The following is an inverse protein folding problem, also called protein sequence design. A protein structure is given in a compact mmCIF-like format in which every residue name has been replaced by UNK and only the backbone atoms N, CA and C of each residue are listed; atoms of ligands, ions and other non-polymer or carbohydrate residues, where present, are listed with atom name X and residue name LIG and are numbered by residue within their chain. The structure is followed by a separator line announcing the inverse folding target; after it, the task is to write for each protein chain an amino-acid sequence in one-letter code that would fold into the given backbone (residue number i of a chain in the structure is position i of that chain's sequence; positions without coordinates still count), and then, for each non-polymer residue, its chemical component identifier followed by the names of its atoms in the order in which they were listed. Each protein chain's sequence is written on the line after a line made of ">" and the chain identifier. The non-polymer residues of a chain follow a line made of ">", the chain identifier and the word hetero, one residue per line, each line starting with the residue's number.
data_IF_467796140617
#
_entry.id   IF_467796140617
#
_cell.length_a   1.000
_cell.length_b   1.000
_cell.length_c   1.000
_cell.angle_alpha   90.00
_cell.angle_beta   90.00
_cell.angle_gamma   90.00
#
_symmetry.space_group_name_H-M   'P 1'
#
loop_
_entity.id
_entity.type
_entity.pdbx_description
1 polymer ?
#
# COMPACT_ATOMS: atom_id res chain seq x y z
N UNK A 1 -97.63 40.54 -6.16
CA UNK A 1 -97.58 41.50 -5.31
C UNK A 1 -96.04 40.88 -4.65
N UNK A 2 -94.87 41.04 -4.54
CA UNK A 2 -93.62 40.77 -3.47
C UNK A 2 -92.87 40.63 -4.22
N UNK A 3 -91.82 41.23 -3.51
CA UNK A 3 -90.60 42.14 -4.27
C UNK A 3 -89.33 40.94 -3.82
N UNK A 4 -88.74 40.47 -4.82
CA UNK A 4 -87.32 39.94 -4.37
C UNK A 4 -85.89 40.44 -4.56
N UNK A 5 -85.63 40.24 -3.23
CA UNK A 5 -83.90 41.17 -3.38
C UNK A 5 -82.95 40.28 -3.43
N UNK A 6 -82.29 40.37 -4.53
CA UNK A 6 -80.57 40.14 -4.66
C UNK A 6 -79.80 40.49 -4.14
N UNK A 7 -79.33 39.43 -2.92
CA UNK A 7 -77.92 39.75 -2.18
C UNK A 7 -76.76 39.00 -3.02
N UNK A 8 -75.52 39.63 -3.28
CA UNK A 8 -74.45 39.45 -3.96
C UNK A 8 -73.85 38.95 -2.68
N UNK A 9 -73.42 37.75 -3.01
CA UNK A 9 -72.21 37.02 -2.47
C UNK A 9 -70.65 37.39 -3.02
N UNK A 10 -70.11 37.91 -2.60
CA UNK A 10 -68.65 38.60 -2.77
C UNK A 10 -67.86 36.77 -2.73
N UNK A 11 -67.23 35.95 -3.38
CA UNK A 11 -66.16 35.49 -2.78
C UNK A 11 -65.33 35.62 -2.98
N UNK A 12 -64.22 35.92 -1.97
CA UNK A 12 -63.24 36.30 -1.64
C UNK A 12 -62.14 34.98 -2.15
N UNK A 13 -61.52 34.67 -3.26
CA UNK A 13 -60.77 33.11 -3.47
C UNK A 13 -59.36 33.75 -2.77
N UNK A 14 -59.17 33.06 -1.45
CA UNK A 14 -57.89 33.09 -1.10
C UNK A 14 -57.55 32.29 -1.89
N UNK A 15 -56.14 32.51 -2.66
CA UNK A 15 -54.77 32.00 -3.43
C UNK A 15 -53.67 31.59 -2.08
N UNK A 16 -53.86 30.42 -1.43
CA UNK A 16 -53.05 29.82 -0.64
C UNK A 16 -51.46 29.53 -1.54
N UNK A 17 -50.82 30.20 -0.96
CA UNK A 17 -49.44 30.23 -2.20
C UNK A 17 -48.99 29.18 -1.34
N UNK A 18 -49.01 27.99 -1.86
CA UNK A 18 -48.30 26.76 -0.52
C UNK A 18 -46.19 27.39 -1.35
N UNK A 19 -45.81 27.65 -0.36
CA UNK A 19 -44.00 28.18 -0.89
C UNK A 19 -44.00 26.31 -0.27
N UNK A 20 -43.87 25.49 -1.62
CA UNK A 20 -42.77 24.45 -1.66
C UNK A 20 -41.59 24.95 -1.12
N UNK A 21 -41.35 25.45 0.26
CA UNK A 21 -40.17 24.92 0.67
C UNK A 21 -39.38 23.74 0.41
N UNK A 22 -38.55 23.35 -1.14
CA UNK A 22 -37.58 22.02 -1.28
C UNK A 22 -36.43 22.28 0.02
N UNK A 23 -36.63 21.50 0.79
CA UNK A 23 -35.66 21.02 1.72
C UNK A 23 -35.40 20.12 0.56
N UNK A 24 -33.92 21.46 -0.17
CA UNK A 24 -32.92 20.22 -0.58
C UNK A 24 -32.47 19.62 0.67
N UNK A 25 -32.63 18.28 0.90
CA UNK A 25 -32.06 17.26 1.76
C UNK A 25 -31.10 17.28 1.08
N UNK A 26 -29.62 17.59 1.42
CA UNK A 26 -28.24 17.34 1.39
C UNK A 26 -28.48 16.77 1.97
N UNK A 27 -28.30 15.04 1.50
CA UNK A 27 -28.46 13.60 1.71
C UNK A 27 -27.15 14.43 3.31
N UNK A 28 -27.15 13.70 4.08
CA UNK A 28 -26.23 14.29 5.09
C UNK A 28 -25.32 13.15 4.51
N UNK A 29 -23.98 13.54 4.49
CA UNK A 29 -23.52 12.53 3.69
C UNK A 29 -22.52 11.47 4.79
N UNK A 30 -23.06 10.26 4.50
CA UNK A 30 -22.67 8.95 4.97
C UNK A 30 -21.72 9.29 6.52
N UNK A 31 -21.40 9.38 7.40
CA UNK A 31 -20.80 10.07 8.49
C UNK A 31 -19.64 8.92 8.80
N UNK A 32 -19.49 7.35 7.90
CA UNK A 32 -19.14 6.54 7.50
C UNK A 32 -18.15 6.53 6.11
N UNK A 33 -16.58 5.93 6.79
CA UNK A 33 -15.69 5.51 6.24
C UNK A 33 -15.71 3.72 6.29
N UNK A 34 -15.96 3.11 4.65
CA UNK A 34 -15.51 1.86 4.99
C UNK A 34 -14.31 1.27 4.27
N UNK A 35 -13.73 0.53 5.22
CA UNK A 35 -12.25 -0.04 4.71
C UNK A 35 -11.91 -1.47 5.09
N UNK A 36 -11.70 -1.68 4.04
CA UNK A 36 -10.96 -3.22 3.79
C UNK A 36 -9.41 -3.81 3.59
N UNK A 37 -9.27 -3.91 4.04
CA UNK A 37 -8.06 -4.55 4.59
C UNK A 37 -7.56 -5.87 3.93
N UNK A 38 -6.86 -6.39 3.11
CA UNK A 38 -6.63 -7.70 2.53
C UNK A 38 -6.25 -9.19 2.94
N UNK A 39 -5.53 -9.32 4.06
CA UNK A 39 -5.11 -10.27 4.90
C UNK A 39 -4.19 -9.60 5.93
N UNK A 40 -3.49 -10.19 7.01
CA UNK A 40 -2.78 -10.62 8.17
C UNK A 40 -1.21 -10.63 7.51
N UNK A 41 -1.37 -11.42 6.52
CA UNK A 41 0.29 -12.64 6.00
C UNK A 41 0.89 -11.66 4.77
N UNK A 42 0.60 -10.95 3.95
CA UNK A 42 1.32 -10.24 2.47
C UNK A 42 1.95 -8.85 3.30
N UNK A 43 1.61 -8.19 4.72
CA UNK A 43 2.21 -7.43 5.06
C UNK A 43 1.95 -7.28 6.85
N UNK A 44 2.97 -7.22 7.34
CA UNK A 44 2.41 -7.11 8.77
C UNK A 44 2.04 -5.84 9.44
N UNK A 45 1.75 -5.27 8.34
CA UNK A 45 1.66 -3.63 9.07
C UNK A 45 -0.22 -3.60 8.82
N UNK A 46 -1.16 -4.39 8.23
CA UNK A 46 -2.34 -4.42 8.13
C UNK A 46 -2.97 -3.93 9.44
N UNK A 47 -2.97 -4.96 10.61
CA UNK A 47 -3.96 -5.17 11.76
C UNK A 47 -3.04 -3.94 12.10
N UNK A 48 -1.60 -4.37 12.88
CA UNK A 48 -0.81 -3.71 13.94
C UNK A 48 -1.46 -2.05 13.69
N UNK A 49 -0.87 -1.97 12.53
CA UNK A 49 -0.32 -0.96 11.94
C UNK A 49 -1.53 0.22 11.60
N UNK A 50 -1.79 -0.09 10.12
CA UNK A 50 -2.84 0.70 9.10
C UNK A 50 -4.21 0.83 9.95
N UNK A 51 -4.73 -0.14 10.35
CA UNK A 51 -6.12 -0.58 10.88
C UNK A 51 -5.89 0.96 11.99
N UNK A 52 -5.34 0.64 13.37
CA UNK A 52 -5.31 2.06 14.49
C UNK A 52 -5.06 3.42 13.75
N UNK A 53 -4.44 3.30 13.04
CA UNK A 53 -3.89 4.99 12.01
C UNK A 53 -5.30 5.29 11.64
N UNK A 54 -5.96 4.30 10.55
CA UNK A 54 -7.07 4.54 9.78
C UNK A 54 -7.84 5.37 10.90
N UNK A 55 -8.32 4.21 11.66
CA UNK A 55 -9.60 4.64 12.62
C UNK A 55 -9.38 5.70 13.67
N UNK A 56 -7.92 5.90 13.98
CA UNK A 56 -8.07 7.22 15.04
C UNK A 56 -8.12 8.22 13.84
N UNK A 57 -7.48 8.69 12.96
CA UNK A 57 -7.64 9.52 11.85
C UNK A 57 -9.24 9.87 11.96
N UNK A 58 -9.58 9.25 11.25
CA UNK A 58 -11.00 8.95 10.94
C UNK A 58 -11.85 9.94 11.96
N UNK A 59 -11.50 8.79 13.34
CA UNK A 59 -13.12 9.19 14.85
C UNK A 59 -12.27 10.52 15.29
N UNK A 60 -11.13 10.88 15.06
CA UNK A 60 -10.68 11.96 15.45
C UNK A 60 -10.88 13.67 14.72
N UNK A 61 -12.07 12.93 13.55
CA UNK A 61 -12.39 14.02 12.72
C UNK A 61 -14.03 13.88 12.82
N UNK A 62 -14.30 12.70 13.66
CA UNK A 62 -16.13 12.99 13.64
C UNK A 62 -16.78 12.01 13.10
N UNK A 63 -15.76 10.96 12.23
CA UNK A 63 -16.18 10.04 10.99
C UNK A 63 -16.31 8.45 11.62
N UNK A 64 -17.08 7.66 11.80
CA UNK A 64 -17.01 6.23 11.68
C UNK A 64 -16.05 5.71 10.29
N UNK A 65 -15.54 4.83 11.26
CA UNK A 65 -14.65 4.11 10.89
C UNK A 65 -15.35 2.39 10.82
N UNK A 66 -15.54 1.58 9.28
CA UNK A 66 -15.73 0.11 9.63
C UNK A 66 -14.71 -0.63 8.97
N UNK A 67 -13.89 -0.96 9.81
CA UNK A 67 -12.84 -1.96 9.00
C UNK A 67 -12.41 -3.04 9.41
N UNK A 68 -12.53 -3.85 8.13
CA UNK A 68 -12.32 -4.95 8.20
C UNK A 68 -11.58 -6.05 6.94
N UNK A 69 -10.98 -7.31 7.26
CA UNK A 69 -10.03 -7.49 7.18
C UNK A 69 -10.15 -8.99 6.38
N UNK A 70 -10.17 -8.72 4.85
CA UNK A 70 -10.53 -10.15 4.26
C UNK A 70 -10.14 -11.76 4.50
N UNK A 71 -8.80 -11.71 4.76
CA UNK A 71 -7.91 -12.57 5.32
C UNK A 71 -7.48 -13.77 4.22
N UNK A 72 -6.80 -13.15 3.11
CA UNK A 72 -6.52 -13.36 2.45
C UNK A 72 -7.93 -14.75 1.01
N UNK A 73 -8.87 -13.96 1.31
CA UNK A 73 -9.80 -14.54 0.73
C UNK A 73 -11.38 -13.80 -0.12
N UNK A 74 -10.43 -13.71 -1.72
CA UNK A 74 -11.54 -13.23 -2.31
C UNK A 74 -13.12 -12.80 -2.50
N UNK A 75 -13.57 -14.34 -2.21
CA UNK A 75 -15.17 -14.43 -1.54
C UNK A 75 -15.34 -13.52 -0.52
N UNK A 76 -14.81 -13.79 0.36
CA UNK A 76 -14.68 -12.99 1.60
C UNK A 76 -14.77 -11.42 1.30
N UNK A 77 -13.46 -11.21 0.54
CA UNK A 77 -13.46 -9.52 0.54
C UNK A 77 -15.08 -8.97 -0.41
N UNK A 78 -15.46 -9.59 -1.54
CA UNK A 78 -16.68 -9.42 -2.17
C UNK A 78 -17.53 -9.23 -1.20
N UNK A 79 -18.14 -10.04 -0.13
CA UNK A 79 -19.15 -10.03 0.62
C UNK A 79 -19.29 -9.16 1.62
N UNK A 80 -17.84 -8.78 2.19
CA UNK A 80 -17.43 -7.65 3.29
C UNK A 80 -18.17 -6.27 2.24
N UNK A 81 -17.48 -6.08 0.96
CA UNK A 81 -18.38 -4.93 0.74
C UNK A 81 -19.22 -4.74 0.38
N UNK A 82 -19.85 -5.41 -0.22
CA UNK A 82 -21.64 -5.99 -0.05
C UNK A 82 -22.44 -5.57 0.87
N UNK A 83 -21.58 -6.25 2.68
CA UNK A 83 -22.38 -5.53 3.58
C UNK A 83 -21.89 -4.34 4.05
N UNK A 84 -20.98 -3.57 3.73
CA UNK A 84 -20.43 -2.68 4.08
C UNK A 84 -21.26 -1.52 3.12
N UNK A 85 -21.42 -1.78 1.96
CA UNK A 85 -22.32 -0.64 0.50
C UNK A 85 -23.44 -1.03 1.82
N UNK A 86 -24.58 -1.99 1.71
CA UNK A 86 -25.85 -2.43 2.45
C UNK A 86 -25.86 -1.38 4.09
N UNK A 87 -25.06 -1.36 4.66
CA UNK A 87 -24.91 -0.47 5.73
C UNK A 87 -24.65 1.13 5.35
N UNK A 88 -24.47 1.60 4.33
CA UNK A 88 -24.03 2.48 4.02
C UNK A 88 -22.60 3.03 4.15
N UNK A 89 -21.77 3.37 3.29
CA UNK A 89 -20.57 3.95 3.46
C UNK A 89 -20.80 5.42 2.47
N UNK A 90 -20.13 6.35 3.09
CA UNK A 90 -20.24 7.87 2.67
C UNK A 90 -18.56 7.96 1.71
N UNK A 91 -17.52 6.69 1.87
CA UNK A 91 -16.51 6.69 1.51
C UNK A 91 -16.23 5.17 1.31
N UNK A 92 -15.31 4.43 0.60
CA UNK A 92 -14.45 3.31 0.83
C UNK A 92 -13.45 3.55 0.46
N UNK A 93 -12.78 3.02 1.10
CA UNK A 93 -11.13 2.74 1.14
C UNK A 93 -10.99 1.28 1.28
N UNK A 94 -10.19 1.12 -0.02
CA UNK A 94 -9.92 -0.67 -0.33
C UNK A 94 -8.51 -1.19 -0.48
N UNK A 95 -8.22 -2.02 0.06
CA UNK A 95 -6.65 -2.57 0.16
C UNK A 95 -7.00 -3.71 -1.09
N UNK A 96 -6.55 -3.51 -2.38
CA UNK A 96 -6.87 -4.95 -3.25
C UNK A 96 -6.11 -6.38 -2.70
N UNK A 97 -6.97 -6.95 -3.30
CA UNK A 97 -6.36 -8.41 -3.07
C UNK A 97 -6.64 -9.33 -4.32
N UNK A 98 -5.98 -9.46 -4.78
CA UNK A 98 -5.94 -10.61 -5.98
C UNK A 98 -6.99 -10.31 -6.94
N UNK A 99 -7.45 -9.10 -7.13
CA UNK A 99 -8.08 -8.24 -8.20
C UNK A 99 -9.61 -8.07 -7.49
N UNK A 100 -10.29 -8.74 -6.00
CA UNK A 100 -11.31 -8.51 -5.97
C UNK A 100 -11.91 -6.85 -5.30
N UNK A 101 -10.72 -5.93 -5.54
CA UNK A 101 -11.23 -4.86 -5.01
C UNK A 101 -12.18 -4.48 -5.94
N UNK A 102 -11.42 -4.18 -7.29
CA UNK A 102 -12.08 -3.55 -8.79
C UNK A 102 -13.87 -4.17 -8.53
N UNK A 103 -14.23 -5.30 -8.41
CA UNK A 103 -15.54 -5.68 -8.46
C UNK A 103 -16.03 -4.46 -7.36
N UNK A 104 -15.61 -4.61 -5.84
CA UNK A 104 -16.43 -3.73 -4.69
C UNK A 104 -16.59 -2.10 -5.33
N UNK A 105 -15.10 -1.80 -5.94
CA UNK A 105 -15.49 -0.09 -6.89
C UNK A 105 -16.19 -0.15 -7.53
N UNK A 106 -16.65 -0.69 -8.46
CA UNK A 106 -17.69 -0.89 -9.69
C UNK A 106 -19.39 -1.47 -8.93
N UNK A 107 -19.31 -1.74 -7.50
CA UNK A 107 -20.61 -1.82 -6.47
C UNK A 107 -20.82 -0.10 -6.14
N UNK A 108 -19.82 0.27 -5.54
CA UNK A 108 -19.75 1.71 -4.88
C UNK A 108 -19.62 2.96 -5.71
N UNK A 109 -19.16 2.84 -7.05
CA UNK A 109 -19.48 3.85 -8.27
C UNK A 109 -20.99 3.38 -8.70
N UNK A 110 -21.81 2.68 -8.77
CA UNK A 110 -22.94 2.61 -9.19
C UNK A 110 -23.95 3.41 -7.39
N UNK A 111 -23.33 3.38 -6.72
CA UNK A 111 -24.18 3.85 -5.70
C UNK A 111 -23.68 5.33 -5.15
N UNK A 112 -22.63 6.17 -5.95
CA UNK A 112 -21.95 7.11 -6.30
C UNK A 112 -21.44 7.36 -5.26
N UNK A 113 -20.96 6.03 -4.47
CA UNK A 113 -20.18 6.46 -3.03
C UNK A 113 -18.14 6.33 -3.66
N UNK A 114 -17.79 7.19 -3.37
CA UNK A 114 -16.28 7.74 -3.59
C UNK A 114 -15.52 6.33 -3.23
N UNK A 115 -14.54 5.70 -3.91
CA UNK A 115 -14.02 4.37 -3.86
C UNK A 115 -12.18 5.47 -3.93
N UNK A 116 -11.27 5.07 -2.45
CA UNK A 116 -9.80 5.50 -2.87
C UNK A 116 -8.95 4.12 -2.22
N UNK A 117 -8.64 3.69 -3.94
CA UNK A 117 -7.48 2.93 -3.53
C UNK A 117 -6.50 2.79 -3.21
N UNK A 118 -5.86 2.23 -1.72
CA UNK A 118 -4.95 2.40 -0.62
C UNK A 118 -4.07 1.41 -1.04
N UNK A 119 -2.40 1.56 -0.92
CA UNK A 119 -1.41 0.44 -1.23
C UNK A 119 -1.49 0.21 -2.40
N UNK A 120 -2.62 -0.08 -2.86
CA UNK A 120 -2.46 -1.04 -4.15
C UNK A 120 -3.56 -0.53 -4.57
N UNK A 121 -3.13 0.00 -6.06
CA UNK A 121 -4.11 0.48 -7.04
C UNK A 121 -5.58 -0.69 -7.89
N UNK A 122 -6.70 -0.45 -7.81
CA UNK A 122 -7.57 -0.43 -8.10
C UNK A 122 -8.17 0.27 -9.47
N UNK A 123 -8.78 -0.60 -10.90
CA UNK A 123 -8.89 -0.31 -11.84
C UNK A 123 -10.17 0.19 -11.17
N UNK A 124 -11.12 1.69 -12.26
CA UNK A 124 -11.96 2.24 -11.56
C UNK A 124 -12.10 2.98 -10.31
N UNK A 125 -11.06 3.10 -9.39
CA UNK A 125 -10.83 3.59 -8.68
C UNK A 125 -10.98 5.45 -8.41
N UNK A 126 -11.75 6.17 -7.59
CA UNK A 126 -11.53 7.67 -8.03
C UNK A 126 -10.24 8.15 -7.68
N UNK A 127 -9.81 7.81 -6.53
CA UNK A 127 -8.45 7.85 -6.17
C UNK A 127 -7.69 6.96 -5.90
N UNK A 128 -6.35 7.12 -5.81
CA UNK A 128 -5.44 6.23 -5.56
C UNK A 128 -3.86 6.98 -4.52
N UNK A 129 -3.66 6.14 -3.15
CA UNK A 129 -3.00 6.81 -2.34
C UNK A 129 -1.76 5.83 -2.12
N UNK A 130 -0.60 5.88 -2.63
CA UNK A 130 0.68 5.14 -2.28
C UNK A 130 1.56 5.68 -2.07
N UNK A 131 2.63 4.89 -1.99
CA UNK A 131 3.98 5.41 -2.67
C UNK A 131 4.38 5.49 -3.73
N UNK A 132 5.59 6.26 -4.46
CA UNK A 132 5.58 5.77 -5.72
C UNK A 132 6.97 4.76 -5.84
N UNK A 133 6.00 3.64 -5.96
CA UNK A 133 5.91 2.51 -6.23
C UNK A 133 7.14 2.21 -7.56
N UNK A 134 7.65 2.99 -8.53
CA UNK A 134 8.38 3.25 -9.29
C UNK A 134 9.13 3.61 -8.62
N UNK A 135 9.41 4.62 -7.93
CA UNK A 135 10.55 5.20 -7.19
C UNK A 135 11.39 4.23 -6.21
N UNK A 136 10.35 3.54 -5.63
CA UNK A 136 10.79 2.14 -4.49
C UNK A 136 11.60 1.29 -5.53
N UNK A 137 11.19 0.53 -6.91
CA UNK A 137 12.08 -0.07 -7.54
C UNK A 137 13.29 0.34 -7.91
N UNK A 138 13.14 1.77 -8.47
CA UNK A 138 14.65 2.51 -8.60
C UNK A 138 15.66 2.23 -7.23
N UNK A 139 15.34 2.44 -6.10
CA UNK A 139 16.13 2.41 -4.89
C UNK A 139 16.38 1.38 -4.62
N UNK A 140 15.82 -0.07 -5.38
CA UNK A 140 16.03 -1.27 -4.71
C UNK A 140 17.17 -1.86 -6.19
N UNK A 141 16.72 -1.03 -7.16
CA UNK A 141 18.58 -1.21 -8.24
C UNK A 141 18.86 -0.63 -7.93
N UNK A 142 19.39 0.65 -7.50
CA UNK A 142 20.48 1.36 -7.29
C UNK A 142 21.10 0.51 -5.93
N UNK A 143 20.31 0.08 -5.20
CA UNK A 143 21.25 -0.60 -4.25
C UNK A 143 21.49 -2.03 -4.07
N UNK A 144 21.37 -2.63 -5.54
CA UNK A 144 22.16 -3.50 -6.50
C UNK A 144 23.55 -3.43 -6.76
N UNK A 145 23.12 -1.69 -7.75
CA UNK A 145 24.06 -1.25 -8.23
C UNK A 145 25.78 -0.86 -6.98
N UNK A 146 25.06 -0.34 -6.12
CA UNK A 146 25.89 0.17 -4.79
C UNK A 146 26.52 -1.34 -4.35
N UNK A 147 25.81 -2.20 -4.11
CA UNK A 147 26.49 -3.44 -3.42
C UNK A 147 27.33 -3.99 -4.55
N UNK A 148 26.99 -4.50 -5.57
CA UNK A 148 28.30 -4.94 -6.56
C UNK A 148 29.27 -3.71 -6.50
N UNK A 149 29.34 -2.77 -6.71
CA UNK A 149 30.37 -1.55 -6.71
C UNK A 149 31.46 -1.68 -5.36
N UNK A 150 30.59 -2.06 -4.33
CA UNK A 150 31.85 -2.07 -2.50
C UNK A 150 32.08 -3.62 -2.80
N UNK A 151 31.32 -4.71 -3.51
CA UNK A 151 32.35 -5.56 -3.85
C UNK A 151 33.23 -5.58 -4.70
N UNK A 152 33.61 -4.06 -5.62
CA UNK A 152 34.09 -4.31 -7.01
C UNK A 152 34.54 -5.21 -8.13
N UNK A 153 32.69 -5.50 -8.24
CA UNK A 153 32.17 -6.41 -9.27
C UNK A 153 31.82 -5.70 -10.05
N UNK A 154 31.91 -5.63 -11.88
CA UNK A 154 31.69 -4.59 -12.68
C UNK A 154 29.77 -5.34 -13.48
N UNK A 155 28.97 -4.40 -12.98
CA UNK A 155 27.61 -4.56 -13.15
C UNK A 155 27.59 -5.53 -14.67
N UNK A 156 27.99 -5.24 -15.62
CA UNK A 156 28.28 -5.69 -17.16
C UNK A 156 28.08 -7.34 -16.98
N UNK A 157 29.17 -7.95 -15.61
CA UNK A 157 29.83 -8.99 -15.57
C UNK A 157 29.14 -10.23 -14.69
N UNK A 158 28.27 -9.41 -13.80
CA UNK A 158 27.63 -9.67 -12.34
C UNK A 158 26.62 -10.66 -13.15
N UNK A 159 26.76 -12.03 -11.94
CA UNK A 159 25.63 -12.45 -12.24
C UNK A 159 24.26 -12.10 -11.54
N UNK A 160 23.35 -11.74 -11.45
CA UNK A 160 22.14 -10.98 -10.82
C UNK A 160 20.95 -12.14 -10.81
N UNK A 161 20.51 -12.29 -9.67
CA UNK A 161 18.94 -12.89 -9.67
C UNK A 161 17.86 -12.32 -9.41
N UNK A 162 16.94 -12.20 -10.53
CA UNK A 162 16.21 -10.89 -10.43
C UNK A 162 14.88 -11.83 -10.00
N UNK A 163 14.13 -11.27 -8.60
CA UNK A 163 12.68 -12.08 -8.14
C UNK A 163 11.74 -10.68 -8.30
N UNK A 164 11.21 -11.18 -8.57
CA UNK A 164 9.61 -9.78 -7.99
C UNK A 164 8.27 -10.69 -7.50
N UNK A 165 7.35 -9.50 -7.11
CA UNK A 165 6.15 -9.98 -6.06
C UNK A 165 5.01 -10.48 -7.00
N UNK A 166 4.34 -10.66 -6.20
CA UNK A 166 3.18 -11.33 -7.51
C UNK A 166 2.36 -10.60 -8.31
N UNK A 167 2.33 -11.07 -9.18
CA UNK A 167 2.24 -10.61 -10.77
C UNK A 167 0.30 -9.89 -10.63
N UNK A 168 -0.04 -10.39 -9.41
CA UNK A 168 -1.61 -10.18 -9.37
C UNK A 168 -1.66 -8.67 -8.49
N UNK A 169 -1.00 -8.43 -8.41
CA UNK A 169 -0.17 -6.86 -7.74
C UNK A 169 0.46 -5.86 -8.11
N UNK A 170 -0.47 -4.91 -8.59
CA UNK A 170 -0.06 -4.00 -9.65
C UNK A 170 1.28 -3.33 -9.32
N UNK A 171 1.06 -3.06 -7.56
CA UNK A 171 2.87 -2.30 -7.21
C UNK A 171 3.99 -3.20 -7.49
N UNK A 172 3.87 -4.54 -7.77
CA UNK A 172 4.58 -5.35 -8.27
C UNK A 172 5.79 -5.03 -9.54
N UNK A 173 4.66 -5.14 -10.06
CA UNK A 173 5.10 -4.65 -11.48
C UNK A 173 6.19 -3.18 -11.67
N UNK A 174 5.21 -2.20 -10.65
CA UNK A 174 5.97 -0.94 -10.67
C UNK A 174 7.50 -1.08 -9.97
N UNK A 175 7.28 -1.86 -9.07
CA UNK A 175 8.48 -2.17 -8.21
C UNK A 175 10.17 -2.71 -9.29
N UNK A 176 9.19 -3.84 -10.21
CA UNK A 176 10.45 -4.48 -10.94
C UNK A 176 10.84 -3.65 -12.26
N UNK A 177 9.63 -3.02 -12.09
CA UNK A 177 9.60 -1.87 -13.51
C UNK A 177 11.08 -0.74 -13.49
N UNK A 178 10.61 0.00 -12.45
CA UNK A 178 11.81 0.52 -11.67
C UNK A 178 13.30 0.17 -11.26
N UNK A 179 13.01 -0.96 -10.68
CA UNK A 179 14.64 -1.80 -10.65
C UNK A 179 15.52 -2.03 -11.98
N UNK A 180 14.10 -2.36 -12.82
CA UNK A 180 14.71 -2.64 -14.19
C UNK A 180 15.61 -1.90 -14.95
N UNK A 181 14.50 -0.65 -14.80
CA UNK A 181 14.91 0.54 -15.58
C UNK A 181 16.61 0.94 -15.16
N UNK A 182 16.95 0.60 -13.71
CA UNK A 182 18.28 1.41 -13.50
C UNK A 182 19.18 0.04 -13.48
N UNK A 183 18.77 -0.85 -13.17
CA UNK A 183 19.99 -2.20 -13.36
C UNK A 183 20.31 -2.28 -15.08
N UNK A 184 19.44 -2.11 -16.26
CA UNK A 184 19.64 -2.38 -17.47
C UNK A 184 20.33 -0.83 -17.97
N UNK A 185 20.02 0.06 -17.67
CA UNK A 185 20.93 1.15 -17.73
C UNK A 185 22.37 1.38 -17.61
N UNK A 186 22.63 0.11 -16.32
CA UNK A 186 23.98 -0.22 -16.29
C UNK A 186 24.30 -1.08 -16.59
N UNK A 187 23.86 -1.73 -17.45
CA UNK A 187 23.98 -2.90 -18.29
C UNK A 187 24.15 -3.73 -17.33
N UNK A 188 23.25 -4.52 -16.97
CA UNK A 188 23.13 -5.67 -16.06
C UNK A 188 21.85 -6.55 -16.30
N UNK A 189 22.33 -7.89 -16.81
CA UNK A 189 21.23 -8.60 -17.40
C UNK A 189 21.17 -9.48 -16.79
N UNK A 190 19.61 -9.89 -16.14
CA UNK A 190 19.24 -10.83 -15.16
C UNK A 190 20.22 -12.28 -15.96
N UNK A 191 20.64 -13.03 -15.01
CA UNK A 191 21.29 -14.51 -14.67
C UNK A 191 20.53 -15.47 -14.81
N UNK A 192 19.28 -14.70 -13.98
CA UNK A 192 18.37 -16.02 -14.07
C UNK A 192 16.82 -14.82 -13.55
N UNK A 193 16.04 -15.11 -14.03
CA UNK A 193 14.50 -14.12 -13.51
C UNK A 193 13.42 -15.77 -12.64
N UNK A 194 13.09 -15.19 -11.00
CA UNK A 194 12.34 -15.95 -10.54
C UNK A 194 10.71 -16.00 -10.69
N UNK A 195 9.82 -16.40 -10.72
CA UNK A 195 8.45 -16.48 -10.84
C UNK A 195 7.90 -15.43 -9.95
N UNK A 196 7.03 -14.59 -9.75
CA UNK A 196 6.89 -13.71 -9.09
C UNK A 196 5.94 -14.17 -7.84
N UNK A 197 6.32 -13.49 -6.79
CA UNK A 197 5.53 -14.01 -5.22
C UNK A 197 5.93 -13.37 -4.05
N UNK A 198 4.52 -13.03 -3.28
CA UNK A 198 4.52 -12.18 -2.11
C UNK A 198 5.19 -13.14 -0.57
N UNK A 199 4.95 -14.59 -1.15
CA UNK A 199 5.18 -15.58 -0.04
C UNK A 199 6.63 -16.23 -0.03
N UNK A 200 7.55 -15.88 1.02
CA UNK A 200 8.55 -15.78 1.38
C UNK A 200 9.31 -17.26 1.17
N UNK A 201 8.62 -18.41 1.52
CA UNK A 201 8.75 -20.06 1.58
C UNK A 201 8.89 -20.27 0.03
N UNK A 202 7.98 -19.78 -0.67
CA UNK A 202 8.12 -20.00 -2.38
C UNK A 202 9.17 -19.08 -2.86
N UNK A 203 9.79 -18.22 -2.34
CA UNK A 203 10.79 -17.47 -3.43
C UNK A 203 12.04 -18.12 -2.91
N UNK A 204 12.36 -18.64 -1.19
CA UNK A 204 13.37 -19.35 -0.97
C UNK A 204 13.43 -20.55 -2.08
N UNK A 205 12.32 -21.22 -2.03
CA UNK A 205 12.59 -22.08 -2.64
C UNK A 205 12.63 -21.97 -4.28
N UNK A 206 12.19 -21.03 -4.87
CA UNK A 206 12.37 -20.90 -6.20
C UNK A 206 13.74 -20.00 -6.58
N UNK A 207 14.22 -19.47 -5.48
CA UNK A 207 15.89 -19.54 -4.84
C UNK A 207 16.99 -20.35 -5.10
N UNK A 208 17.05 -21.65 -4.40
CA UNK A 208 17.41 -22.51 -4.67
C UNK A 208 17.41 -23.34 -5.37
N UNK A 209 16.54 -23.26 -6.38
CA UNK A 209 16.63 -23.53 -7.44
C UNK A 209 17.33 -22.91 -8.80
N UNK A 210 17.54 -21.64 -8.51
CA UNK A 210 17.91 -20.65 -9.37
C UNK A 210 19.91 -20.76 -9.09
N UNK A 211 20.04 -20.88 -7.64
CA UNK A 211 21.32 -20.92 -7.59
C UNK A 211 21.90 -22.05 -8.15
N UNK A 212 20.85 -23.54 -7.54
CA UNK A 212 21.77 -24.82 -8.64
C UNK A 212 21.76 -24.53 -10.04
N UNK A 213 20.72 -23.90 -10.32
CA UNK A 213 21.07 -24.13 -11.99
C UNK A 213 21.99 -22.94 -12.69
N UNK A 214 22.46 -21.73 -11.65
CA UNK A 214 23.51 -20.91 -11.57
C UNK A 214 24.93 -21.73 -11.02
N UNK A 215 25.06 -22.89 -10.88
CA UNK A 215 26.28 -23.39 -9.82
C UNK A 215 26.85 -22.79 -8.79
N UNK A 216 25.82 -22.21 -7.91
CA UNK A 216 26.04 -21.36 -6.80
C UNK A 216 27.14 -20.08 -7.30
N UNK A 217 27.03 -19.43 -8.86
CA UNK A 217 27.69 -17.91 -9.31
C UNK A 217 26.31 -17.56 -9.21
N UNK A 218 26.37 -16.22 -8.09
CA UNK A 218 25.11 -15.69 -7.98
C UNK A 218 26.23 -14.53 -6.76
N UNK A 219 26.54 -13.21 -7.50
CA UNK A 219 27.03 -11.93 -7.46
C UNK A 219 25.76 -11.01 -6.61
N UNK A 220 24.78 -10.95 -6.82
CA UNK A 220 23.71 -9.86 -6.00
C UNK A 220 22.32 -10.52 -6.28
N UNK A 221 21.27 -10.13 -5.61
CA UNK A 221 20.02 -10.73 -5.67
C UNK A 221 19.19 -9.15 -5.75
N UNK A 222 18.29 -9.34 -7.11
CA UNK A 222 17.01 -8.24 -6.89
C UNK A 222 15.83 -9.00 -6.09
N UNK A 223 15.62 -8.52 -4.74
CA UNK A 223 14.50 -8.98 -4.13
C UNK A 223 13.52 -7.83 -3.78
N UNK A 224 12.20 -8.30 -3.95
CA UNK A 224 11.19 -7.41 -4.36
C UNK A 224 10.80 -6.71 -2.71
N UNK A 225 10.82 -7.54 -1.58
CA UNK A 225 10.87 -7.46 -0.09
C UNK A 225 11.66 -8.23 0.79
N UNK A 226 11.20 -7.61 1.92
CA UNK A 226 12.48 -8.06 3.20
C UNK A 226 11.94 -9.21 3.50
N UNK A 227 10.61 -10.01 3.25
CA UNK A 227 10.41 -11.03 3.53
C UNK A 227 10.64 -12.68 2.51
N UNK A 228 10.61 -11.96 1.08
CA UNK A 228 11.71 -12.97 0.33
C UNK A 228 13.12 -12.35 0.20
N UNK A 229 13.20 -11.41 0.54
CA UNK A 229 15.01 -11.20 0.71
C UNK A 229 15.20 -12.57 2.21
N UNK A 230 14.66 -12.67 3.02
CA UNK A 230 15.06 -13.38 4.45
C UNK A 230 15.13 -14.61 3.95
N UNK A 231 13.98 -14.69 3.27
CA UNK A 231 14.27 -16.62 2.65
C UNK A 231 15.16 -16.77 1.75
N UNK A 232 15.91 -15.72 1.07
CA UNK A 232 16.76 -16.01 0.32
C UNK A 232 17.84 -15.71 1.19
N UNK A 233 18.25 -15.02 2.09
CA UNK A 233 19.44 -15.31 2.67
C UNK A 233 19.72 -16.25 3.34
N UNK A 234 18.09 -16.88 3.49
CA UNK A 234 19.30 -18.68 4.65
C UNK A 234 19.27 -19.30 3.53
N UNK A 235 19.08 -19.16 2.33
CA UNK A 235 19.29 -20.47 1.22
C UNK A 235 21.26 -19.68 1.34
N UNK A 236 21.62 -18.47 1.04
CA UNK A 236 22.67 -18.03 1.00
C UNK A 236 23.84 -18.32 2.39
N UNK A 237 23.14 -18.21 3.41
CA UNK A 237 23.39 -18.25 4.86
C UNK A 237 24.25 -20.20 4.46
N UNK A 238 23.16 -21.11 4.70
CA UNK A 238 23.49 -22.25 4.12
C UNK A 238 24.97 -22.71 3.18
N UNK A 239 25.09 -22.04 2.34
CA UNK A 239 26.60 -22.24 1.55
C UNK A 239 27.21 -21.09 1.50
N UNK A 240 27.42 -20.92 2.72
CA UNK A 240 28.33 -19.49 2.78
C UNK A 240 28.71 -18.60 2.27
N UNK A 241 27.31 -18.10 1.35
CA UNK A 241 27.79 -17.08 0.99
C UNK A 241 26.68 -15.73 1.41
N UNK A 242 27.66 -14.03 1.25
CA UNK A 242 27.14 -13.45 1.07
C UNK A 242 27.56 -12.20 0.30
N UNK A 243 25.79 -11.83 -0.29
CA UNK A 243 26.07 -11.27 -1.56
C UNK A 243 24.83 -9.57 -1.15
N UNK A 244 24.99 -8.58 -2.13
CA UNK A 244 24.08 -7.97 -1.90
C UNK A 244 22.89 -8.43 -2.34
N UNK A 245 22.03 -8.04 -1.66
CA UNK A 245 20.27 -8.02 -1.66
C UNK A 245 19.33 -6.47 -1.15
N UNK A 246 18.67 -6.60 -2.21
CA UNK A 246 17.47 -5.57 -1.71
C UNK A 246 16.47 -5.83 -1.05
N UNK A 247 15.48 -4.81 -0.77
CA UNK A 247 14.63 -5.40 0.52
C UNK A 247 13.42 -4.24 -0.05
N UNK A 248 12.46 -4.05 1.03
CA UNK A 248 11.42 -3.24 0.88
C UNK A 248 10.53 -3.52 2.17
N UNK A 249 10.05 -2.71 2.64
CA UNK A 249 8.97 -2.87 3.99
C UNK A 249 9.49 -2.45 5.35
N UNK A 250 10.75 -2.39 5.44
CA UNK A 250 11.84 -1.92 6.81
C UNK A 250 11.20 -3.26 7.70
N UNK A 251 10.76 -4.34 7.47
CA UNK A 251 10.36 -4.81 8.35
C UNK A 251 11.61 -5.91 10.11
N UNK A 252 11.03 -6.06 10.97
CA UNK A 252 11.94 -6.56 11.63
C UNK A 252 13.21 -7.18 11.38
N UNK A 253 13.03 -8.24 10.44
CA UNK A 253 13.94 -9.38 9.94
C UNK A 253 14.42 -8.73 9.14
N UNK A 254 14.00 -7.52 8.19
CA UNK A 254 14.89 -6.70 7.17
C UNK A 254 15.89 -6.06 8.15
N UNK A 255 15.38 -5.17 8.52
CA UNK A 255 16.27 -4.40 9.70
C UNK A 255 17.67 -5.34 10.31
N UNK A 256 17.15 -6.13 10.77
CA UNK A 256 18.32 -6.74 11.73
C UNK A 256 19.10 -7.36 10.69
N UNK A 257 18.54 -7.93 9.34
CA UNK A 257 19.48 -8.35 8.11
C UNK A 257 20.66 -7.34 7.72
N UNK A 258 19.74 -6.06 7.64
CA UNK A 258 20.40 -4.51 6.85
C UNK A 258 21.58 -4.73 7.91
N UNK A 259 21.51 -4.44 9.55
CA UNK A 259 22.39 -4.09 10.63
C UNK A 259 23.44 -5.20 10.61
N UNK A 260 23.31 -6.65 10.18
CA UNK A 260 24.44 -7.64 10.26
C UNK A 260 24.81 -7.81 8.92
N UNK A 261 24.58 -6.67 7.74
CA UNK A 261 25.41 -6.82 6.60
C UNK A 261 24.88 -8.21 5.57
N UNK A 262 23.62 -8.72 5.90
CA UNK A 262 23.31 -9.81 4.89
C UNK A 262 22.18 -9.27 4.36
N UNK A 263 21.66 -7.64 4.29
CA UNK A 263 21.00 -7.48 3.17
C UNK A 263 21.65 -5.81 3.27
N UNK A 264 21.33 -5.84 1.41
CA UNK A 264 22.36 -4.41 1.66
C UNK A 264 21.86 -3.26 1.91
N UNK A 265 20.37 -3.06 1.84
CA UNK A 265 19.13 -2.06 2.53
C UNK A 265 18.32 -2.27 2.38
N UNK A 266 17.16 -1.71 2.98
CA UNK A 266 15.25 -2.19 2.92
C UNK A 266 15.14 -0.70 2.19
N UNK A 267 13.86 -0.74 1.51
CA UNK A 267 13.15 0.47 1.30
C UNK A 267 11.93 0.95 2.24
N UNK A 268 11.73 1.47 3.07
CA UNK A 268 10.77 1.69 3.85
C UNK A 268 9.55 2.75 3.55
N UNK A 269 8.26 2.15 4.13
CA UNK A 269 7.14 3.05 3.50
C UNK A 269 6.65 3.15 5.19
N UNK A 270 6.67 4.36 5.41
CA UNK A 270 5.95 5.18 6.28
C UNK A 270 4.71 4.50 6.34
N UNK A 271 3.75 3.19 6.74
CA UNK A 271 2.48 3.15 6.58
C UNK A 271 1.56 4.29 7.38
N UNK A 272 2.44 4.95 8.27
CA UNK A 272 1.16 5.79 9.14
C UNK A 272 1.33 7.16 8.49
N UNK A 273 1.76 7.72 7.38
CA UNK A 273 2.14 9.15 6.57
C UNK A 273 1.28 8.22 5.16
N UNK A 274 0.88 7.20 4.83
CA UNK A 274 -0.23 6.84 3.79
C UNK A 274 -1.37 6.56 4.73
N UNK A 275 -1.73 6.18 5.75
CA UNK A 275 -2.73 6.30 6.43
C UNK A 275 -3.47 7.58 6.52
N UNK A 276 -2.29 8.34 7.16
CA UNK A 276 -2.84 9.58 7.07
C UNK A 276 -3.33 10.60 5.55
N UNK A 277 -2.70 10.07 4.31
CA UNK A 277 -2.50 11.04 3.62
C UNK A 277 -4.25 10.24 2.97
N UNK A 278 -4.69 8.87 3.41
CA UNK A 278 -5.93 8.13 2.74
C UNK A 278 -6.84 8.47 3.87
N UNK A 279 -6.64 8.80 5.01
CA UNK A 279 -7.79 9.21 6.18
C UNK A 279 -8.33 11.07 5.61
N UNK A 280 -7.28 11.28 5.73
CA UNK A 280 -7.66 13.36 4.72
C UNK A 280 -8.19 13.33 3.32
N UNK A 281 -7.93 12.41 2.81
CA UNK A 281 -8.52 12.13 1.61
C UNK A 281 -9.82 12.02 1.55
N UNK A 282 -9.94 10.65 2.20
CA UNK A 282 -11.59 10.24 2.29
C UNK A 282 -12.30 11.26 3.93
N UNK A 283 -11.68 12.14 4.47
CA UNK A 283 -12.27 12.90 5.20
C UNK A 283 -13.11 14.20 4.55
N UNK A 284 -11.85 14.24 3.44
CA UNK A 284 -12.55 15.18 2.91
C UNK A 284 -14.11 15.36 1.70
N UNK A 285 -13.56 13.85 1.31
CA UNK A 285 -14.77 13.48 0.34
C UNK A 285 -16.58 12.96 1.37
N UNK A 286 -15.60 12.65 2.43
CA UNK A 286 -17.33 12.42 3.63
C UNK A 286 -17.91 13.82 3.71
N UNK A 287 -16.62 14.94 3.91
CA UNK A 287 -17.56 16.84 3.82
C UNK A 287 -17.98 17.14 2.47
N UNK A 288 -17.85 16.10 1.44
CA UNK A 288 -18.59 16.76 0.21
C UNK A 288 -17.51 17.40 -0.36
N UNK A 289 -16.37 17.87 0.01
CA UNK A 289 -15.43 18.47 -1.15
C UNK A 289 -14.53 17.64 -2.35
N UNK A 290 -14.07 18.00 -3.10
CA UNK A 290 -13.73 17.65 -4.46
C UNK A 290 -11.73 18.07 -4.16
N UNK A 291 -11.27 16.77 -3.11
CA UNK A 291 -10.00 16.67 -3.12
C UNK A 291 -8.82 17.41 -4.74
N UNK A 292 -7.89 17.61 -4.39
CA UNK A 292 -7.12 18.53 -5.84
C UNK A 292 -5.76 17.36 -5.39
N UNK A 293 -5.57 16.80 -6.57
CA UNK A 293 -3.53 15.74 -6.71
C UNK A 293 -3.26 15.97 -7.80
N UNK A 294 -2.04 16.07 -7.27
CA UNK A 294 -1.26 16.40 -8.45
C UNK A 294 -0.58 15.49 -9.25
N UNK A 295 -0.79 14.34 -8.90
CA UNK A 295 -0.24 13.27 -10.00
C UNK A 295 -1.57 12.02 -10.29
N UNK A 296 -1.33 11.37 -11.49
CA UNK A 296 -2.06 10.96 -11.85
C UNK A 296 -1.56 9.61 -12.56
N UNK A 297 -1.72 8.56 -12.28
CA UNK A 297 -1.75 7.32 -13.04
C UNK A 297 -1.91 7.74 -14.83
N UNK A 298 -1.82 6.63 -15.61
CA UNK A 298 -1.58 6.35 -16.75
C UNK A 298 -3.04 6.61 -17.24
N UNK A 299 -4.12 5.49 -16.48
CA UNK A 299 -5.29 5.77 -16.69
C UNK A 299 -6.05 6.70 -16.79
N UNK A 300 -5.09 7.83 -15.77
CA UNK A 300 -5.28 9.40 -15.44
C UNK A 300 -6.62 8.97 -14.52
N UNK A 301 -6.32 8.28 -13.28
CA UNK A 301 -6.58 7.87 -11.98
C UNK A 301 -5.93 9.03 -10.91
N UNK A 302 -6.47 9.93 -10.17
CA UNK A 302 -5.38 10.96 -9.43
C UNK A 302 -4.72 10.60 -8.10
N UNK A 303 -3.76 10.75 -8.15
CA UNK A 303 -2.42 9.91 -7.35
C UNK A 303 -1.76 10.50 -6.18
N UNK A 304 -2.19 10.37 -4.80
CA UNK A 304 -1.16 11.02 -3.48
C UNK A 304 -0.08 10.13 -4.20
N UNK A 305 1.00 10.06 -4.46
CA UNK A 305 2.46 9.85 -4.40
C UNK A 305 3.15 10.01 -3.31
N UNK A 306 3.41 8.91 -2.02
CA UNK A 306 4.63 8.86 -1.19
C UNK A 306 5.85 9.08 -1.47
N UNK A 307 6.72 9.63 -0.79
CA UNK A 307 7.75 9.22 -0.97
C UNK A 307 8.56 8.25 -0.10
N UNK A 308 8.65 6.99 -0.51
CA UNK A 308 9.46 6.17 0.18
C UNK A 308 10.89 6.51 0.69
N UNK A 309 11.72 5.63 1.69
CA UNK A 309 12.96 6.18 2.21
C UNK A 309 13.90 5.07 2.16
N UNK A 310 15.19 5.15 1.72
CA UNK A 310 16.14 4.03 1.76
C UNK A 310 16.77 3.81 2.86
N UNK A 311 17.43 2.65 3.32
CA UNK A 311 17.09 2.26 5.01
C UNK A 311 18.52 0.69 4.51
N UNK A 312 19.56 1.84 4.81
CA UNK A 312 20.92 1.11 5.36
C UNK A 312 21.00 0.88 6.39
N UNK A 313 22.24 0.30 7.07
CA UNK A 313 22.77 0.27 8.73
C UNK A 313 22.56 1.35 9.19
N UNK A 314 23.17 2.61 8.99
CA UNK A 314 23.43 3.85 9.54
C UNK A 314 21.87 4.35 10.03
N UNK A 315 21.29 4.20 9.45
CA UNK A 315 19.78 5.14 9.57
C UNK A 315 18.65 4.13 10.12
N UNK A 316 18.93 2.37 10.28
CA UNK A 316 17.93 1.65 10.61
C UNK A 316 17.27 2.40 11.96
N UNK A 317 18.16 3.01 12.74
CA UNK A 317 17.47 3.96 13.82
C UNK A 317 16.16 4.91 13.58
N UNK A 318 16.61 5.48 12.12
CA UNK A 318 15.19 6.32 12.07
C UNK A 318 14.08 5.86 11.91
N UNK A 319 14.01 4.72 11.85
CA UNK A 319 12.88 4.00 11.64
C UNK A 319 12.35 3.67 12.56
N UNK A 320 13.36 3.07 14.00
CA UNK A 320 12.54 3.16 15.68
C UNK A 320 12.16 4.84 15.87
N UNK A 321 12.92 5.57 15.92
CA UNK A 321 12.36 6.94 16.20
C UNK A 321 10.73 7.50 15.32
N UNK A 322 10.95 6.85 14.44
CA UNK A 322 9.47 7.21 14.02
C UNK A 322 8.48 6.31 14.70
N UNK A 323 8.39 5.35 15.28
CA UNK A 323 8.18 4.47 16.10
C UNK A 323 6.95 3.18 15.49
N UNK A 324 7.88 2.94 14.19
CA UNK A 324 7.63 2.07 13.35
C UNK A 324 7.89 0.30 13.05
N UNK A 325 9.14 0.65 14.34
CA UNK A 325 9.71 -0.17 14.89
C UNK A 325 10.00 -0.22 15.68
N UNK A 326 10.15 -1.56 17.24
CA UNK A 326 10.84 -1.58 18.34
C UNK A 326 12.12 -1.71 17.82
N UNK A 327 13.07 -0.53 19.13
CA UNK A 327 14.40 -1.37 18.97
C UNK A 327 14.54 -2.76 19.70
N UNK A 328 13.45 -3.13 20.89
CA UNK A 328 13.87 -4.07 21.86
C UNK A 328 13.49 -5.80 20.46
N UNK A 329 12.81 -5.26 19.20
CA UNK A 329 12.64 -6.41 19.04
C UNK A 329 13.64 -6.28 17.72
N UNK A 330 14.24 -5.62 17.38
CA UNK A 330 15.20 -5.48 16.47
C UNK A 330 17.02 -6.11 17.01
N UNK A 331 17.00 -5.46 18.20
CA UNK A 331 18.09 -5.67 18.87
C UNK A 331 17.85 -6.23 19.95
N UNK A 332 17.88 -8.13 19.27
CA UNK A 332 18.00 -9.53 19.54
C UNK A 332 19.61 -9.72 20.20
N UNK A 333 19.37 -10.80 21.08
CA UNK A 333 21.04 -10.81 21.32
C UNK A 333 22.20 -11.39 20.15
N UNK A 334 21.48 -11.57 19.17
CA UNK A 334 22.27 -11.83 17.64
C UNK A 334 22.79 -10.96 17.35
N UNK A 335 22.30 -9.50 17.56
CA UNK A 335 22.09 -8.23 16.39
C UNK A 335 22.72 -7.10 17.47
N UNK A 336 22.71 -7.24 18.82
CA UNK A 336 22.79 -6.63 19.78
C UNK A 336 24.08 -5.36 19.69
N UNK A 337 25.11 -6.02 19.11
CA UNK A 337 26.52 -5.67 18.48
C UNK A 337 26.56 -4.60 17.55
N UNK A 338 25.64 -5.20 16.86
CA UNK A 338 25.43 -4.40 15.26
C UNK A 338 24.17 -2.92 15.47
N UNK A 339 23.18 -3.02 16.55
CA UNK A 339 22.45 -1.96 17.21
C UNK A 339 23.34 -1.42 17.99
N UNK A 340 24.29 -1.33 18.60
CA UNK A 340 25.21 -0.71 19.05
C UNK A 340 26.01 -0.03 18.38
N UNK A 341 26.45 -0.23 17.35
CA UNK A 341 27.87 0.23 16.69
C UNK A 341 26.89 1.41 15.60
N UNK A 342 24.94 1.21 15.59
CA UNK A 342 24.62 2.07 14.59
C UNK A 342 23.45 2.44 15.55
N UNK A 343 23.53 2.89 16.94
CA UNK A 343 22.98 3.86 17.55
C UNK A 343 21.87 3.27 17.69
N UNK A 344 20.92 1.98 17.68
CA UNK A 344 19.78 1.93 17.54
C UNK A 344 19.14 1.11 19.23
N UNK A 345 18.34 1.90 19.59
CA UNK A 345 18.50 1.61 20.98
C UNK A 345 17.26 1.49 21.50
#
# INVERSE_FOLDING_TARGET
>A
MKKSVLTAAVALASVSAMLLSGCSTTAAGASRACIILPDADSGTRWEPGDRPALEAALTDAGFEADIQNAQSDTSKYATIGDQMLTKGCGVMILVDYQGAGAAVAAKAKEQGIPVIAYDRAIDGADYYVSFDNTRVGEMQGQTILDGLAAAGIDPTKASVVFSSGDPADGNAKMFYDGAVSVLTAAGVVPAFEMAGTWDGPTAGTAFEQAYTKLNGKVDAVLAPNDNNAANIIAILDKNGKTVPISGQDASVAGLQNVLLGKQTATVYKPFKIEAAAASELAIKLLKGETPTVDKTLDDGTPFVALDPVLVGADNVKDVVAAGDAKAEDICTAAVADACAAHGVN
#
